data_IF_156467650374
#
_entry.id   IF_156467650374
#
_cell.length_a   1.000
_cell.length_b   1.000
_cell.length_c   1.000
_cell.angle_alpha   90.00
_cell.angle_beta   90.00
_cell.angle_gamma   90.00
#
_symmetry.space_group_name_H-M   'P 1'
#
loop_
_entity.id
_entity.type
_entity.pdbx_description
1 polymer ?
#
# COMPACT_ATOMS: atom_id res chain seq x y z
N UNK A 1 19.25 2.18 5.35
CA UNK A 1 18.13 1.72 5.29
C UNK A 1 16.76 2.46 5.36
N UNK A 2 15.90 2.27 4.52
CA UNK A 2 14.76 3.37 4.19
C UNK A 2 14.08 3.83 5.53
N UNK A 3 13.74 5.37 5.65
CA UNK A 3 13.21 5.89 7.04
C UNK A 3 11.48 4.68 6.60
N UNK A 4 11.28 4.17 5.23
CA UNK A 4 9.89 3.26 5.56
C UNK A 4 10.03 2.09 5.96
N UNK A 5 11.43 1.23 6.29
CA UNK A 5 11.68 -0.03 6.65
C UNK A 5 10.98 -0.18 7.97
N UNK A 6 11.47 1.04 8.73
CA UNK A 6 11.55 1.12 10.45
C UNK A 6 9.42 1.50 10.61
N UNK A 7 8.60 1.80 9.35
CA UNK A 7 7.78 2.16 10.01
C UNK A 7 6.52 0.77 8.86
N UNK A 8 7.10 -0.12 8.35
CA UNK A 8 6.13 -1.14 8.31
C UNK A 8 6.55 -2.20 8.53
N UNK A 9 5.70 -3.10 9.42
CA UNK A 9 5.27 -4.57 9.98
C UNK A 9 4.72 -5.61 8.99
N UNK A 10 5.74 -6.40 8.69
CA UNK A 10 4.77 -7.26 7.91
C UNK A 10 4.66 -8.24 9.09
N UNK A 11 3.22 -8.54 8.85
CA UNK A 11 2.34 -9.60 9.61
C UNK A 11 2.25 -11.06 9.10
N UNK A 12 2.81 -11.78 10.06
CA UNK A 12 3.02 -13.41 9.51
C UNK A 12 1.69 -14.21 9.34
N UNK A 13 1.33 -14.96 8.78
CA UNK A 13 0.41 -15.78 7.31
C UNK A 13 -0.69 -16.50 9.02
N UNK A 14 -0.34 -16.63 10.20
CA UNK A 14 -0.83 -17.20 11.32
C UNK A 14 -1.84 -15.40 12.15
N UNK A 15 -1.42 -14.33 11.56
CA UNK A 15 -1.86 -13.24 12.30
C UNK A 15 -2.63 -12.58 11.46
N UNK A 16 -3.60 -13.19 10.21
CA UNK A 16 -4.59 -12.78 9.79
C UNK A 16 -5.57 -12.61 9.77
N UNK A 17 -6.20 -12.57 11.32
CA UNK A 17 -6.98 -11.95 12.19
C UNK A 17 -6.91 -10.24 12.62
N UNK A 18 -5.47 -10.18 12.33
CA UNK A 18 -4.65 -8.58 13.07
C UNK A 18 -5.25 -8.16 12.13
N UNK A 19 -5.42 -6.01 12.77
CA UNK A 19 -5.85 -4.96 11.93
C UNK A 19 -4.55 -4.91 11.07
N UNK A 20 -4.94 -4.74 9.81
CA UNK A 20 -3.26 -4.42 8.94
C UNK A 20 -4.18 -2.84 8.27
N UNK A 21 -3.36 -2.45 7.32
CA UNK A 21 -3.45 -1.07 6.69
C UNK A 21 -2.92 -0.69 5.43
N UNK A 22 -1.89 -1.95 5.01
CA UNK A 22 -1.02 -2.06 3.89
C UNK A 22 -1.46 -3.29 3.79
N UNK A 23 -1.67 -3.68 2.27
CA UNK A 23 -1.76 -5.28 1.45
C UNK A 23 -0.74 -4.52 0.32
N UNK A 24 0.15 -5.91 0.06
CA UNK A 24 0.79 -6.71 -1.42
C UNK A 24 -0.03 -7.51 -1.86
N UNK A 25 -0.66 -7.29 -3.21
CA UNK A 25 -1.54 -8.15 -3.85
C UNK A 25 -0.68 -9.16 -4.67
N UNK A 26 -0.27 -10.51 -4.67
CA UNK A 26 0.84 -11.34 -5.80
C UNK A 26 -0.42 -11.50 -7.06
N UNK A 27 0.27 -12.23 -8.17
CA UNK A 27 -0.42 -12.82 -9.17
C UNK A 27 -0.96 -14.11 -9.07
N UNK A 28 -0.28 -14.80 -8.25
CA UNK A 28 -0.80 -16.08 -7.27
C UNK A 28 -1.82 -16.17 -6.73
N UNK A 29 -2.50 -14.69 -6.81
CA UNK A 29 -3.94 -14.47 -6.14
C UNK A 29 -4.14 -13.67 -4.30
N UNK A 30 -2.53 -14.42 -4.16
CA UNK A 30 -2.26 -14.56 -2.92
C UNK A 30 -1.74 -13.16 -2.16
N UNK A 31 -1.74 -12.85 -0.87
CA UNK A 31 -1.72 -11.19 -0.47
C UNK A 31 -0.62 -11.34 0.86
N UNK A 32 0.02 -10.13 0.92
CA UNK A 32 1.02 -9.73 2.31
C UNK A 32 0.58 -8.98 3.27
N UNK A 33 0.34 -8.89 4.18
CA UNK A 33 -0.15 -8.51 5.12
C UNK A 33 0.76 -7.53 5.68
N UNK A 34 0.53 -5.83 6.03
CA UNK A 34 1.33 -5.15 6.56
C UNK A 34 0.67 -4.21 7.79
N UNK A 35 1.54 -3.78 9.01
CA UNK A 35 1.02 -2.49 9.58
C UNK A 35 1.86 -1.72 9.35
N UNK A 36 1.11 -0.16 8.83
CA UNK A 36 2.00 1.28 8.94
C UNK A 36 1.82 2.12 10.13
N UNK A 37 2.42 2.00 11.46
CA UNK A 37 1.95 2.90 12.80
C UNK A 37 1.38 4.22 12.67
N UNK A 38 2.07 5.11 11.45
CA UNK A 38 1.50 6.31 11.33
C UNK A 38 0.74 6.45 9.80
N UNK A 39 -0.94 6.22 9.96
CA UNK A 39 -1.66 6.13 8.60
C UNK A 39 -2.79 7.15 8.61
N UNK A 40 -2.47 8.61 9.84
CA UNK A 40 -3.17 9.69 9.59
C UNK A 40 -2.16 10.80 8.95
N UNK A 41 -2.97 11.35 7.56
CA UNK A 41 -2.22 12.40 7.04
C UNK A 41 -3.13 13.99 7.45
N UNK A 42 -2.44 15.14 7.55
CA UNK A 42 -2.87 16.11 7.30
C UNK A 42 -3.95 16.85 6.26
N UNK A 43 -3.80 16.42 4.68
CA UNK A 43 -4.28 16.75 3.77
C UNK A 43 -3.84 15.19 2.40
N UNK A 44 -4.99 15.40 1.51
CA UNK A 44 -4.68 14.45 0.34
C UNK A 44 -3.29 14.32 -0.76
N UNK A 45 -2.87 15.72 -0.34
CA UNK A 45 -0.96 15.72 -0.89
C UNK A 45 -0.14 15.57 -0.17
N UNK A 46 -0.45 15.06 1.11
CA UNK A 46 0.45 14.08 1.89
C UNK A 46 0.19 12.83 1.76
N UNK A 47 -0.85 12.10 1.00
CA UNK A 47 -1.13 10.52 1.22
C UNK A 47 0.57 10.09 0.11
N UNK A 48 0.49 9.02 0.37
CA UNK A 48 1.78 7.84 -0.07
C UNK A 48 1.40 8.64 -1.22
N UNK A 49 2.66 8.08 -1.97
CA UNK A 49 3.00 8.27 -3.64
C UNK A 49 3.38 7.26 -4.42
N UNK A 50 3.84 7.19 -5.59
CA UNK A 50 4.15 6.53 -6.11
C UNK A 50 5.47 5.42 -5.78
N UNK A 51 6.62 6.59 -5.37
CA UNK A 51 7.72 6.30 -4.55
C UNK A 51 7.89 5.59 -3.59
N UNK A 52 6.79 5.53 -2.68
CA UNK A 52 6.53 5.11 -1.45
C UNK A 52 5.87 3.51 -1.85
N UNK A 53 5.13 3.24 -3.12
CA UNK A 53 5.12 2.00 -3.24
C UNK A 53 6.55 1.04 -4.23
N UNK A 54 7.19 2.10 -5.08
CA UNK A 54 8.42 1.03 -5.22
C UNK A 54 9.23 1.11 -4.73
N UNK A 55 9.46 1.53 -2.92
CA UNK A 55 9.94 1.23 -1.79
C UNK A 55 9.27 0.41 -1.43
N UNK A 56 8.09 -0.04 -1.00
CA UNK A 56 7.56 -0.73 0.03
C UNK A 56 7.79 -2.01 -0.81
N UNK A 57 7.76 -2.50 -2.21
CA UNK A 57 8.34 -3.61 -2.76
C UNK A 57 9.52 -4.17 -2.58
N UNK A 58 10.04 -3.38 -2.87
CA UNK A 58 11.70 -3.58 -2.03
C UNK A 58 11.94 -4.07 -0.59
N UNK A 59 11.16 -3.96 0.30
CA UNK A 59 10.74 -4.26 1.92
C UNK A 59 10.06 -5.84 1.75
N UNK A 60 9.95 -6.35 0.71
CA UNK A 60 9.02 -7.89 0.73
C UNK A 60 9.67 -8.64 1.39
N UNK A 61 9.12 -9.33 2.64
CA UNK A 61 9.93 -10.47 2.87
C UNK A 61 10.90 -11.84 1.93
N UNK A 62 11.88 -12.34 1.97
CA UNK A 62 12.93 -13.12 1.49
C UNK A 62 11.67 -14.53 0.90
N UNK A 63 11.00 -14.30 1.46
CA UNK A 63 10.18 -15.54 1.64
C UNK A 63 8.80 -15.54 0.48
N UNK A 64 9.08 -14.06 -0.47
CA UNK A 64 7.55 -13.80 -1.14
C UNK A 64 7.99 -13.31 -2.33
N UNK A 65 9.79 -13.07 -2.32
CA UNK A 65 10.57 -12.36 -2.77
C UNK A 65 10.54 -12.88 -4.62
N UNK A 66 10.06 -14.11 -4.95
CA UNK A 66 10.30 -14.64 -6.41
C UNK A 66 8.69 -14.50 -6.92
N UNK A 67 7.38 -14.07 -5.85
CA UNK A 67 6.20 -13.89 -5.98
C UNK A 67 6.12 -12.35 -7.02
N UNK A 68 5.29 -12.31 -8.07
CA UNK A 68 5.45 -10.90 -9.09
C UNK A 68 4.03 -10.27 -8.05
N UNK A 69 4.53 -9.29 -7.74
CA UNK A 69 3.39 -8.21 -7.08
C UNK A 69 2.35 -7.45 -7.96
N UNK A 70 1.01 -7.57 -7.92
CA UNK A 70 0.56 -6.72 -8.98
C UNK A 70 0.04 -5.47 -8.45
N UNK A 71 -0.07 -5.63 -6.89
CA UNK A 71 -0.65 -4.00 -6.48
C UNK A 71 -0.31 -3.98 -5.29
N UNK A 72 -0.48 -2.83 -5.14
CA UNK A 72 -0.42 -2.52 -3.43
C UNK A 72 -1.28 -1.03 -2.85
N UNK A 73 -1.89 -1.50 -1.93
CA UNK A 73 -2.85 -0.68 -1.05
C UNK A 73 -2.42 -0.17 0.33
N UNK A 74 -2.86 0.90 1.03
CA UNK A 74 -2.69 1.57 1.73
C UNK A 74 -4.18 1.99 2.02
N UNK A 75 -4.52 2.01 3.25
CA UNK A 75 -6.03 2.22 4.35
C UNK A 75 -5.23 3.69 5.31
N UNK A 76 -5.78 4.41 4.64
CA UNK A 76 -5.25 6.08 5.56
C UNK A 76 -5.97 6.63 5.98
N UNK A 77 -5.90 7.99 6.57
CA UNK A 77 -7.02 8.74 7.32
C UNK A 77 -6.77 10.29 7.09
N UNK A 78 -7.40 11.03 6.44
CA UNK A 78 -7.61 12.40 6.76
C UNK A 78 -8.80 13.63 7.50
N UNK A 79 -8.23 13.52 8.00
CA UNK A 79 -9.54 14.92 9.22
C UNK A 79 -10.46 13.71 9.55
N UNK A 80 -10.33 12.35 9.78
CA UNK A 80 -10.86 11.37 10.41
C UNK A 80 -11.52 10.51 9.20
N UNK A 81 -11.50 11.10 7.63
CA UNK A 81 -12.16 10.42 6.50
C UNK A 81 -11.16 9.21 6.26
N UNK A 82 -11.73 8.16 5.78
CA UNK A 82 -10.97 7.00 5.33
C UNK A 82 -10.21 7.21 4.03
N UNK A 83 -9.33 6.95 3.32
CA UNK A 83 -9.17 6.72 1.92
C UNK A 83 -8.12 5.37 1.99
N UNK A 84 -8.05 4.92 0.27
CA UNK A 84 -7.24 3.84 0.02
C UNK A 84 -6.60 4.80 -0.91
N UNK A 85 -5.10 4.32 -1.05
CA UNK A 85 -4.57 4.55 -2.23
C UNK A 85 -3.49 3.44 -2.57
N UNK A 86 -3.70 2.88 -3.64
CA UNK A 86 -3.54 1.98 -4.78
C UNK A 86 -2.32 2.44 -5.44
N UNK A 87 -1.62 1.67 -5.59
CA UNK A 87 -0.43 1.57 -6.95
C UNK A 87 -0.67 0.03 -7.47
N UNK A 88 -1.09 -0.03 -8.86
CA UNK A 88 -1.40 -1.39 -9.35
C UNK A 88 0.06 -1.30 -10.55
N UNK A 89 0.88 -2.68 -10.44
CA UNK A 89 2.48 -2.32 -10.53
C UNK A 89 2.45 -2.97 -12.13
N UNK A 90 1.40 -3.81 -12.24
CA UNK A 90 1.40 -4.47 -13.89
C UNK A 90 0.90 -3.07 -14.83
N UNK A 91 0.32 -2.16 -14.35
CA UNK A 91 -0.47 -1.16 -15.03
C UNK A 91 0.29 0.30 -14.91
N UNK A 92 0.86 0.13 -14.09
CA UNK A 92 1.79 1.57 -13.58
C UNK A 92 0.29 2.82 -13.00
N UNK A 93 -0.77 1.98 -12.58
CA UNK A 93 -1.49 2.97 -12.00
C UNK A 93 -1.81 3.35 -10.75
N UNK A 94 -1.61 4.55 -10.28
CA UNK A 94 -1.80 4.68 -8.67
C UNK A 94 -3.42 6.05 -9.10
N UNK A 95 -3.43 5.31 -7.73
CA UNK A 95 -5.54 5.97 -7.41
C UNK A 95 -5.45 6.21 -6.10
N UNK A 96 -6.10 7.36 -5.84
CA UNK A 96 -6.39 7.21 -4.30
C UNK A 96 -8.06 7.24 -4.08
N UNK A 97 -8.87 7.01 -3.29
CA UNK A 97 -10.22 6.43 -3.36
C UNK A 97 -10.53 6.95 -1.99
N UNK A 98 -12.04 7.43 -1.98
CA UNK A 98 -12.59 7.61 -0.73
C UNK A 98 -13.01 6.58 -0.22
N UNK A 99 -14.02 6.66 1.09
CA UNK A 99 -14.79 5.32 1.84
C UNK A 99 -15.97 5.34 1.11
N UNK A 100 -16.65 5.95 -0.02
CA UNK A 100 -17.60 5.20 -1.01
C UNK A 100 -16.53 4.81 -2.79
N UNK A 101 -15.94 4.95 -2.62
CA UNK A 101 -14.95 4.23 -3.66
C UNK A 101 -15.02 5.42 -5.05
N UNK A 102 -15.22 6.69 -4.56
CA UNK A 102 -14.90 7.82 -5.73
C UNK A 102 -13.38 7.76 -5.83
N UNK A 103 -13.07 7.85 -7.09
CA UNK A 103 -11.53 8.01 -7.13
C UNK A 103 -11.86 9.51 -7.29
N UNK A 104 -10.29 9.74 -6.27
CA UNK A 104 -9.98 11.26 -5.98
C UNK A 104 -8.80 11.77 -7.14
N UNK A 105 -7.82 10.75 -7.29
CA UNK A 105 -7.00 10.96 -8.06
C UNK A 105 -6.59 10.00 -8.89
N UNK A 106 -5.89 9.85 -9.98
CA UNK A 106 -5.69 9.16 -10.99
C UNK A 106 -4.67 9.49 -11.95
N UNK A 107 -3.86 8.46 -11.50
CA UNK A 107 -2.30 8.68 -12.65
C UNK A 107 -1.92 7.05 -13.52
N UNK A 108 -1.98 7.24 -14.66
CA UNK A 108 -1.75 6.25 -15.44
C UNK A 108 -0.52 6.60 -16.60
N UNK A 109 0.63 5.88 -16.43
CA UNK A 109 1.40 5.80 -17.27
C UNK A 109 2.60 6.69 -17.42
N UNK A 110 3.57 6.38 -17.57
CA UNK A 110 4.89 6.99 -17.63
C UNK A 110 5.39 7.92 -15.89
N UNK A 111 5.40 6.97 -15.50
CA UNK A 111 6.57 7.36 -13.86
C UNK A 111 7.86 7.05 -14.70
#
# INVERSE_FOLDING_TARGET
MSTLSNKIYWLESWQSKEKHNVELGFKNASMLMAIMKENTFSNIEQLPNVNFFLQLEKLIPPLYIDEEVTYGEIICHVDGKKYRVIYQYDTDCYMVIDDRDTIIKKIEGNL
#
